data_IF_680305714734
#
_entry.id   IF_680305714734
#
_cell.length_a   1.000
_cell.length_b   1.000
_cell.length_c   1.000
_cell.angle_alpha   90.00
_cell.angle_beta   90.00
_cell.angle_gamma   90.00
#
_symmetry.space_group_name_H-M   'P 1'
#
loop_
_entity.id
_entity.type
_entity.pdbx_description
1 polymer ?
#
# COMPACT_ATOMS: atom_id res chain seq x y z
N UNK A 1 17.46 -15.72 -4.54
CA UNK A 1 16.54 -15.30 -5.75
C UNK A 1 15.87 -14.39 -5.26
N UNK A 2 15.63 -13.08 -6.43
CA UNK A 2 15.26 -11.96 -5.96
C UNK A 2 14.12 -11.73 -6.99
N UNK A 3 12.70 -11.41 -6.07
CA UNK A 3 11.99 -11.20 -6.73
C UNK A 3 10.70 -10.10 -6.15
N UNK A 4 10.65 -8.85 -7.38
CA UNK A 4 9.73 -7.74 -6.94
C UNK A 4 8.15 -8.32 -7.09
N UNK A 5 7.75 -8.69 -6.03
CA UNK A 5 6.31 -9.47 -5.55
C UNK A 5 5.11 -8.51 -5.91
N UNK A 6 4.97 -7.30 -6.38
CA UNK A 6 3.86 -6.65 -6.20
C UNK A 6 4.33 -5.57 -6.91
N UNK A 7 3.65 -5.75 -8.69
CA UNK A 7 3.37 -4.40 -9.87
C UNK A 7 1.97 -4.42 -10.31
N UNK A 8 1.86 -3.49 -10.92
CA UNK A 8 0.17 -3.27 -11.39
C UNK A 8 0.53 -3.12 -12.92
N UNK A 9 -0.40 -4.38 -13.98
CA UNK A 9 -0.45 -4.28 -14.83
C UNK A 9 -1.78 -3.18 -15.73
N UNK A 10 -1.55 -3.32 -16.75
CA UNK A 10 -2.77 -2.43 -17.61
C UNK A 10 -4.35 -2.75 -17.22
N UNK A 11 -4.32 -4.04 -16.92
CA UNK A 11 -5.67 -4.59 -16.02
C UNK A 11 -5.86 -3.55 -14.80
N UNK A 12 -5.09 -3.13 -14.03
CA UNK A 12 -5.54 -2.70 -12.98
C UNK A 12 -5.84 -0.66 -13.49
N UNK A 13 -7.08 -0.35 -12.53
CA UNK A 13 -7.57 0.78 -13.30
C UNK A 13 -6.60 2.02 -13.19
N UNK A 14 -6.13 2.64 -14.26
CA UNK A 14 -5.24 3.34 -14.76
C UNK A 14 -3.69 2.55 -14.46
N UNK A 15 -3.72 1.40 -14.37
CA UNK A 15 -2.38 1.00 -14.99
C UNK A 15 -1.74 0.97 -16.03
N UNK A 16 -0.60 1.30 -16.64
CA UNK A 16 -0.57 1.46 -17.94
C UNK A 16 0.59 0.59 -18.63
N UNK A 17 1.25 -0.18 -17.95
CA UNK A 17 2.05 -1.33 -18.62
C UNK A 17 1.84 -2.73 -18.94
N UNK A 18 1.81 -2.86 -20.10
CA UNK A 18 1.77 -4.93 -20.28
C UNK A 18 2.99 -5.47 -19.38
N UNK A 19 2.82 -6.69 -19.79
CA UNK A 19 3.32 -7.72 -18.98
C UNK A 19 4.48 -7.79 -19.30
N UNK A 20 5.00 -7.67 -21.13
CA UNK A 20 6.07 -7.68 -22.06
C UNK A 20 7.09 -6.71 -20.93
N UNK A 21 6.64 -5.55 -20.76
CA UNK A 21 7.47 -4.56 -20.60
C UNK A 21 7.66 -4.46 -18.77
N UNK A 22 6.59 -4.90 -18.22
CA UNK A 22 7.38 -5.32 -16.54
C UNK A 22 7.96 -6.60 -16.56
N UNK A 23 7.81 -7.23 -17.54
CA UNK A 23 9.18 -8.37 -17.45
C UNK A 23 10.19 -7.60 -17.60
N UNK A 24 10.54 -6.79 -18.75
CA UNK A 24 11.50 -6.38 -19.48
C UNK A 24 12.48 -5.35 -18.29
N UNK A 25 11.62 -4.49 -17.93
CA UNK A 25 11.95 -4.11 -16.81
C UNK A 25 12.68 -4.99 -15.42
N UNK A 26 12.17 -5.84 -15.22
CA UNK A 26 12.73 -6.77 -13.70
C UNK A 26 13.77 -7.30 -14.59
N UNK A 27 13.97 -7.94 -15.45
CA UNK A 27 15.11 -8.02 -16.67
C UNK A 27 16.69 -6.89 -16.68
N UNK A 28 16.09 -5.77 -16.87
CA UNK A 28 16.93 -4.53 -16.35
C UNK A 28 17.93 -4.37 -14.95
N UNK A 29 17.07 -4.82 -14.40
CA UNK A 29 16.94 -3.85 -12.83
C UNK A 29 17.69 -5.68 -12.27
N UNK A 30 17.94 -6.60 -12.51
CA UNK A 30 18.50 -7.96 -12.56
C UNK A 30 17.45 -8.72 -11.71
N UNK A 31 16.41 -9.01 -11.58
CA UNK A 31 15.37 -9.59 -10.72
C UNK A 31 15.09 -10.80 -11.60
N UNK A 32 15.55 -11.96 -10.59
CA UNK A 32 14.55 -13.21 -11.31
C UNK A 32 13.51 -13.84 -11.59
N UNK A 33 12.32 -13.01 -10.86
CA UNK A 33 10.93 -12.75 -11.29
C UNK A 33 9.98 -11.49 -10.76
N UNK A 34 9.10 -11.38 -11.44
CA UNK A 34 7.90 -10.13 -10.89
C UNK A 34 7.03 -11.12 -10.74
N UNK A 35 5.82 -10.17 -9.39
CA UNK A 35 4.38 -10.43 -9.10
C UNK A 35 3.78 -9.88 -9.63
N UNK A 36 2.50 -9.86 -10.57
CA UNK A 36 1.39 -8.84 -11.00
C UNK A 36 0.07 -9.11 -9.93
N UNK A 37 0.32 -8.19 -9.64
CA UNK A 37 -1.03 -8.10 -8.32
C UNK A 37 -1.80 -7.37 -8.70
N UNK A 38 -2.82 -7.37 -10.03
CA UNK A 38 -3.82 -6.30 -9.89
C UNK A 38 -4.57 -5.98 -9.07
N UNK A 39 -5.27 -5.08 -9.15
CA UNK A 39 -6.37 -4.56 -8.13
C UNK A 39 -7.87 -4.98 -8.62
N UNK A 40 -8.35 -5.64 -7.88
CA UNK A 40 -9.58 -6.20 -8.07
C UNK A 40 -9.95 -6.65 -9.48
N UNK A 41 -9.21 -7.81 -9.87
CA UNK A 41 -9.12 -8.06 -11.36
C UNK A 41 -8.00 -9.35 -10.99
N UNK A 42 -8.46 -10.23 -11.43
CA UNK A 42 -7.63 -11.69 -12.11
C UNK A 42 -7.72 -12.25 -13.33
N UNK A 43 -8.88 -11.75 -14.16
CA UNK A 43 -9.23 -12.32 -15.43
C UNK A 43 -7.83 -12.59 -16.49
N UNK A 44 -7.10 -11.77 -16.22
CA UNK A 44 -6.15 -11.55 -17.61
C UNK A 44 -4.69 -12.72 -16.66
N UNK A 45 -4.67 -13.63 -15.54
CA UNK A 45 -3.56 -13.80 -15.13
C UNK A 45 -3.44 -15.14 -15.69
N UNK A 46 -4.64 -15.96 -16.39
CA UNK A 46 -3.70 -16.93 -17.39
C UNK A 46 -2.62 -16.40 -18.59
N UNK A 47 -3.13 -15.02 -18.73
CA UNK A 47 -2.54 -14.62 -20.05
C UNK A 47 -1.43 -14.22 -19.62
N UNK A 48 -0.82 -13.70 -18.47
CA UNK A 48 0.48 -13.50 -18.09
C UNK A 48 1.34 -14.36 -17.43
N UNK A 49 1.21 -15.67 -17.56
CA UNK A 49 1.60 -16.66 -17.19
C UNK A 49 2.15 -17.25 -18.49
N UNK A 50 1.15 -17.39 -19.52
CA UNK A 50 1.61 -17.97 -20.79
C UNK A 50 2.64 -17.14 -21.39
N UNK A 51 2.61 -15.38 -21.38
CA UNK A 51 3.59 -14.90 -22.06
C UNK A 51 4.98 -14.59 -20.96
N UNK A 52 4.79 -15.04 -19.75
CA UNK A 52 5.92 -15.21 -19.00
C UNK A 52 6.50 -16.86 -19.98
N UNK A 53 5.63 -17.82 -19.56
CA UNK A 53 6.07 -19.08 -20.11
C UNK A 53 7.03 -18.90 -21.91
N UNK A 54 6.53 -18.25 -22.56
CA UNK A 54 6.81 -17.76 -24.30
C UNK A 54 7.96 -16.76 -23.77
N UNK A 55 8.33 -15.89 -22.57
CA UNK A 55 9.35 -15.11 -22.81
C UNK A 55 10.64 -16.01 -21.93
N UNK A 56 9.92 -17.37 -21.18
CA UNK A 56 11.06 -17.82 -20.57
C UNK A 56 11.68 -16.71 -19.33
N UNK A 57 10.68 -16.35 -18.50
CA UNK A 57 10.92 -15.85 -17.43
C UNK A 57 9.87 -16.00 -16.12
N UNK A 58 9.80 -16.03 -14.65
CA UNK A 58 8.95 -16.17 -13.83
C UNK A 58 8.35 -15.26 -13.64
N UNK A 59 6.91 -15.62 -13.82
CA UNK A 59 5.90 -14.48 -13.48
C UNK A 59 5.02 -15.09 -12.11
N UNK A 60 4.90 -14.47 -11.07
CA UNK A 60 3.75 -14.63 -10.27
C UNK A 60 2.52 -13.94 -10.47
N UNK A 61 1.46 -14.68 -10.15
CA UNK A 61 0.29 -13.63 -9.76
C UNK A 61 -0.66 -13.74 -8.91
N UNK A 62 -0.67 -12.44 -8.43
CA UNK A 62 -1.29 -12.66 -7.00
C UNK A 62 -3.05 -11.16 -7.44
N UNK A 63 -3.28 -10.99 -6.32
CA UNK A 63 -4.66 -10.02 -6.47
C UNK A 63 -4.86 -9.37 -5.28
N UNK A 64 -4.61 -7.76 -5.46
CA UNK A 64 -4.98 -6.79 -4.74
C UNK A 64 -6.38 -5.94 -4.25
N UNK A 65 -6.58 -6.82 -3.12
CA UNK A 65 -7.73 -6.40 -2.71
C UNK A 65 -8.11 -4.88 -1.41
N UNK A 66 -8.79 -3.94 -1.37
CA UNK A 66 -9.37 -3.07 -0.42
C UNK A 66 -10.20 -4.32 0.77
N UNK A 67 -9.94 -4.40 1.74
CA UNK A 67 -11.08 -4.65 2.92
C UNK A 67 -11.44 -4.07 3.86
N UNK A 68 -12.30 -4.29 4.65
CA UNK A 68 -13.04 -3.23 5.74
C UNK A 68 -11.55 -2.84 6.70
N UNK A 69 -10.90 -3.34 6.99
CA UNK A 69 -8.96 -3.14 7.70
C UNK A 69 -7.96 -2.37 6.35
N UNK A 70 -8.04 -2.46 4.97
CA UNK A 70 -7.15 -2.01 4.71
C UNK A 70 -6.69 -3.00 3.33
N UNK A 71 -5.72 -2.73 2.77
CA UNK A 71 -4.94 -3.60 1.70
C UNK A 71 -4.81 -4.68 2.26
N UNK A 72 -4.94 -5.92 1.06
CA UNK A 72 -3.78 -7.12 0.94
C UNK A 72 -3.99 -7.50 -0.11
N UNK A 73 -3.11 -8.38 -0.72
CA UNK A 73 -2.44 -9.25 -1.45
C UNK A 73 -2.74 -10.51 -1.49
N UNK A 74 -3.45 -11.08 -2.12
CA UNK A 74 -4.05 -12.63 -1.90
C UNK A 74 -3.31 -13.03 -3.07
N UNK A 75 -2.56 -14.83 -3.23
CA UNK A 75 -1.48 -15.14 -3.74
C UNK A 75 -2.22 -16.43 -3.81
N UNK A 76 -2.90 -16.92 -4.81
CA UNK A 76 -3.75 -18.33 -5.83
C UNK A 76 -2.36 -19.65 -4.90
N UNK A 77 -2.73 -20.48 -4.57
CA UNK A 77 -1.81 -22.04 -4.82
C UNK A 77 -1.65 -22.56 -6.33
N UNK A 78 -2.26 -21.98 -7.25
CA UNK A 78 -2.36 -21.83 -8.10
C UNK A 78 -3.25 -21.07 -9.19
N UNK A 79 -3.05 -21.11 -10.60
CA UNK A 79 -3.83 -20.21 -11.21
C UNK A 79 -4.52 -20.95 -12.55
N UNK A 80 -6.04 -21.25 -11.35
CA UNK A 80 -6.95 -22.37 -12.44
C UNK A 80 -8.02 -21.06 -12.48
N UNK A 81 -8.86 -22.11 -13.26
CA UNK A 81 -9.95 -21.40 -13.68
C UNK A 81 -11.36 -20.77 -13.00
N UNK A 82 -11.01 -21.24 -11.58
CA UNK A 82 -11.38 -20.57 -10.33
C UNK A 82 -11.25 -19.09 -9.97
N UNK A 83 -9.68 -18.93 -10.26
CA UNK A 83 -9.22 -17.76 -10.22
C UNK A 83 -9.45 -16.43 -11.30
N UNK A 84 -9.48 -17.34 -12.58
CA UNK A 84 -9.13 -16.60 -13.53
C UNK A 84 -10.75 -15.84 -14.04
N UNK A 85 -11.86 -16.96 -13.34
CA UNK A 85 -13.22 -16.39 -13.45
C UNK A 85 -14.00 -15.65 -12.42
N UNK A 86 -12.83 -15.29 -11.48
CA UNK A 86 -12.78 -14.44 -10.44
C UNK A 86 -14.07 -14.56 -8.99
N UNK A 87 -14.08 -16.03 -9.31
CA UNK A 87 -15.00 -16.21 -8.33
C UNK A 87 -15.09 -15.76 -6.50
N UNK A 88 -13.91 -15.24 -6.69
CA UNK A 88 -13.60 -14.81 -5.27
C UNK A 88 -14.35 -12.98 -4.92
N UNK A 89 -14.89 -12.60 -6.46
CA UNK A 89 -16.16 -11.69 -6.43
C UNK A 89 -17.17 -11.65 -5.18
N UNK A 90 -17.16 -13.36 -5.13
CA UNK A 90 -18.46 -13.68 -4.38
C UNK A 90 -18.37 -13.27 -2.85
N UNK A 91 -17.29 -12.55 -2.73
CA UNK A 91 -16.62 -12.08 -1.13
C UNK A 91 -17.22 -10.48 -1.19
N UNK A 92 -17.61 -10.07 -2.40
CA UNK A 92 -18.31 -8.63 -2.25
C UNK A 92 -17.17 -7.38 -2.75
N UNK A 93 -17.34 -6.62 -3.05
CA UNK A 93 -16.44 -5.12 -3.60
C UNK A 93 -15.60 -4.60 -2.36
N UNK A 94 -15.92 -4.87 -0.98
CA UNK A 94 -15.08 -4.75 -0.09
C UNK A 94 -15.28 -5.56 0.76
N UNK A 95 -14.46 -7.16 0.74
CA UNK A 95 -14.65 -7.82 1.72
C UNK A 95 -14.46 -7.19 3.17
N UNK A 96 -14.39 -8.41 3.93
CA UNK A 96 -13.34 -8.36 5.23
C UNK A 96 -12.31 -8.78 4.99
N UNK A 97 -11.23 -8.68 5.83
CA UNK A 97 -9.78 -8.99 5.66
C UNK A 97 -9.64 -10.71 6.02
N UNK A 98 -11.03 -11.02 7.46
CA UNK A 98 -11.62 -12.49 7.50
C UNK A 98 -12.08 -13.47 6.59
N UNK A 99 -12.42 -13.18 5.71
CA UNK A 99 -12.95 -13.35 4.27
C UNK A 99 -12.68 -13.45 3.37
N UNK A 100 -11.28 -12.75 3.12
CA UNK A 100 -10.34 -12.93 2.42
C UNK A 100 -8.92 -14.26 2.61
N UNK A 101 -9.17 -14.33 3.91
CA UNK A 101 -8.09 -14.92 5.11
C UNK A 101 -8.51 -16.50 4.65
N UNK A 102 -10.05 -16.32 4.67
CA UNK A 102 -10.49 -17.63 4.83
C UNK A 102 -10.85 -18.40 3.57
N UNK A 103 -11.05 -17.69 2.31
CA UNK A 103 -11.26 -18.14 1.07
C UNK A 103 -10.21 -18.12 0.26
N UNK A 104 -8.46 -17.89 0.32
CA UNK A 104 -7.65 -17.53 0.14
C UNK A 104 -7.20 -19.36 0.75
N UNK A 105 -6.87 -19.17 2.26
CA UNK A 105 -6.20 -20.42 2.96
C UNK A 105 -6.79 -21.49 2.73
N UNK A 106 -8.08 -22.29 2.47
CA UNK A 106 -8.94 -23.26 2.31
C UNK A 106 -8.67 -23.43 1.25
N UNK A 107 -8.24 -22.72 0.23
CA UNK A 107 -8.06 -22.89 -1.04
C UNK A 107 -6.47 -23.08 -1.61
N UNK A 108 -5.22 -23.13 -0.06
CA UNK A 108 -3.91 -23.47 0.11
C UNK A 108 -3.47 -22.19 -0.16
N UNK A 109 -4.03 -21.11 -0.81
CA UNK A 109 -3.02 -19.73 -0.82
C UNK A 109 -2.77 -19.43 0.06
N UNK A 110 -2.18 -17.70 -0.20
CA UNK A 110 -1.36 -17.37 0.72
C UNK A 110 -2.07 -15.66 0.67
N UNK A 111 -2.22 -14.85 2.09
CA UNK A 111 -2.78 -13.47 1.81
C UNK A 111 -1.22 -12.43 2.67
N UNK A 112 -1.11 -11.53 2.10
CA UNK A 112 -0.07 -10.75 2.60
C UNK A 112 -0.77 -9.44 2.99
N UNK A 113 -0.11 -9.06 4.28
CA UNK A 113 -0.89 -7.44 4.86
C UNK A 113 -0.31 -6.63 3.89
N UNK A 114 -0.72 -5.73 3.07
CA UNK A 114 0.06 -4.73 2.58
C UNK A 114 -0.36 -2.94 3.34
N UNK A 115 0.83 -1.98 2.90
CA UNK A 115 0.37 -0.78 2.94
C UNK A 115 -0.07 -0.77 5.14
N UNK A 116 0.68 -1.63 5.11
CA UNK A 116 -0.24 -1.94 6.90
C UNK A 116 -0.44 -0.62 7.84
N UNK A 117 0.99 0.22 7.82
CA UNK A 117 1.30 1.31 8.57
C UNK A 117 0.99 2.42 7.96
N UNK A 118 0.82 2.62 6.72
CA UNK A 118 0.16 3.73 5.56
C UNK A 118 -0.36 4.91 6.68
N UNK A 119 -0.33 6.13 6.50
CA UNK A 119 -1.03 7.33 7.60
C UNK A 119 -2.51 7.22 7.39
N UNK A 120 -2.65 7.02 5.78
CA UNK A 120 -3.98 7.66 5.40
C UNK A 120 -4.91 6.55 5.48
N UNK A 121 -4.41 5.09 5.02
CA UNK A 121 -5.26 3.97 4.48
C UNK A 121 -4.84 2.84 5.28
N UNK A 122 -3.75 2.61 6.04
CA UNK A 122 -3.40 1.46 6.29
C UNK A 122 -4.11 0.67 7.34
N UNK A 123 -3.81 -0.73 7.62
CA UNK A 123 -4.62 -1.53 8.66
C UNK A 123 -4.24 -1.12 10.31
N UNK A 124 -3.33 -0.59 10.59
CA UNK A 124 -2.35 0.00 11.77
C UNK A 124 -2.54 -1.22 12.41
N UNK A 125 -3.09 -1.43 13.82
CA UNK A 125 -2.95 -1.99 14.65
C UNK A 125 -4.15 -3.23 14.56
N UNK A 126 -5.19 -3.19 13.53
CA UNK A 126 -6.04 -4.13 12.95
C UNK A 126 -5.27 -5.55 12.12
N UNK A 127 -4.04 -5.44 12.01
CA UNK A 127 -2.96 -6.16 11.62
C UNK A 127 -3.20 -7.62 12.16
N UNK A 128 -3.17 -7.45 13.09
CA UNK A 128 -2.66 -8.17 14.51
C UNK A 128 -4.43 -9.04 14.46
N UNK A 129 -5.34 -8.44 14.58
CA UNK A 129 -6.48 -9.34 14.89
C UNK A 129 -7.21 -10.35 13.55
N UNK A 130 -6.95 -9.61 12.66
CA UNK A 130 -7.86 -10.95 11.71
C UNK A 130 -7.19 -11.51 11.27
N UNK A 131 -8.32 -13.09 11.40
CA UNK A 131 -8.07 -14.39 11.29
C UNK A 131 -8.84 -14.85 10.53
N UNK A 132 -8.56 -15.86 9.47
CA UNK A 132 -9.20 -16.87 9.10
C UNK A 132 -10.16 -17.60 10.42
N UNK A 133 -11.04 -18.70 9.96
CA UNK A 133 -11.93 -19.04 10.56
C UNK A 133 -11.30 -20.32 11.65
N UNK A 134 -10.19 -20.71 10.97
CA UNK A 134 -9.14 -21.29 12.21
C UNK A 134 -7.87 -21.28 12.80
N UNK A 135 -8.26 -19.92 12.98
CA UNK A 135 -7.32 -18.88 13.72
C UNK A 135 -6.00 -18.33 13.41
N UNK A 136 -5.44 -18.44 11.74
CA UNK A 136 -4.21 -18.32 11.06
C UNK A 136 -5.17 -16.63 10.66
N UNK A 137 -3.68 -15.99 11.02
CA UNK A 137 -3.63 -14.43 10.12
C UNK A 137 -2.78 -14.34 8.62
N UNK A 138 -2.48 -13.39 8.78
CA UNK A 138 -1.96 -13.58 7.46
C UNK A 138 -0.35 -14.07 7.41
N UNK A 139 0.28 -14.17 6.44
CA UNK A 139 1.13 -15.07 5.94
C UNK A 139 2.43 -14.30 5.77
N UNK A 140 2.40 -13.03 5.60
CA UNK A 140 3.35 -12.44 5.37
C UNK A 140 2.82 -10.59 5.73
N UNK A 141 4.01 -9.68 5.83
CA UNK A 141 3.83 -8.23 5.63
C UNK A 141 4.53 -7.61 4.75
N UNK A 142 3.86 -6.73 4.24
CA UNK A 142 4.79 -6.02 3.52
C UNK A 142 5.36 -4.75 3.99
N UNK A 143 6.75 -4.83 4.30
CA UNK A 143 7.61 -4.23 5.22
C UNK A 143 8.34 -3.30 4.59
N UNK A 144 8.49 -2.94 3.10
CA UNK A 144 9.40 -2.04 2.43
C UNK A 144 8.41 -1.54 1.01
N UNK A 145 7.99 -0.38 0.93
CA UNK A 145 7.85 -0.28 -0.53
C UNK A 145 9.16 1.69 -0.24
N UNK A 146 9.04 1.76 -1.93
CA UNK A 146 9.78 2.30 -2.30
C UNK A 146 9.68 3.97 -2.15
N UNK A 147 8.09 4.38 -1.63
CA UNK A 147 7.92 5.64 -1.70
C UNK A 147 6.79 5.87 -0.60
N UNK A 148 6.67 5.09 0.44
CA UNK A 148 6.50 4.89 1.81
C UNK A 148 7.34 5.45 2.89
N UNK A 149 7.15 5.83 3.72
CA UNK A 149 7.24 6.72 4.87
C UNK A 149 8.32 5.66 5.89
N UNK A 150 9.77 6.27 5.72
CA UNK A 150 10.30 5.18 6.42
C UNK A 150 9.80 4.59 7.55
N UNK A 151 8.97 5.93 9.07
CA UNK A 151 9.00 5.09 10.11
C UNK A 151 7.54 3.98 9.44
N UNK A 152 7.11 4.23 8.68
CA UNK A 152 5.61 3.04 8.27
C UNK A 152 6.40 2.16 8.15
N UNK A 153 7.18 1.98 7.02
CA UNK A 153 8.42 0.66 6.99
C UNK A 153 8.68 0.21 8.07
N UNK A 154 9.58 0.86 9.27
CA UNK A 154 10.05 0.48 10.32
C UNK A 154 8.38 -0.64 11.10
N UNK A 155 7.34 0.68 10.82
CA UNK A 155 6.41 -0.25 12.21
C UNK A 155 6.12 -1.58 11.61
N UNK A 156 5.80 -1.40 10.19
CA UNK A 156 5.93 -2.99 9.35
C UNK A 156 6.72 -3.85 9.94
N UNK A 157 7.85 -3.72 9.81
CA UNK A 157 8.94 -4.60 10.20
C UNK A 157 8.62 -5.13 11.88
N UNK A 158 8.25 -4.06 12.85
CA UNK A 158 7.78 -4.74 13.76
C UNK A 158 6.41 -5.34 14.01
N UNK A 159 5.84 -5.09 12.90
CA UNK A 159 4.19 -5.88 12.88
C UNK A 159 4.93 -7.44 12.66
N UNK A 160 5.72 -7.61 11.19
CA UNK A 160 5.91 -8.59 10.88
C UNK A 160 6.62 -9.81 12.16
N UNK A 161 7.62 -8.81 12.77
CA UNK A 161 8.05 -9.69 14.31
C UNK A 161 6.94 -10.28 15.50
N UNK A 162 6.48 -9.16 15.65
CA UNK A 162 5.14 -9.59 16.33
C UNK A 162 4.45 -10.65 16.02
N UNK A 163 4.29 -11.11 14.63
CA UNK A 163 3.13 -11.71 14.15
C UNK A 163 4.15 -12.79 13.80
N UNK A 164 5.67 -12.88 14.18
CA UNK A 164 6.06 -14.33 13.75
C UNK A 164 6.22 -14.73 11.99
N UNK A 165 5.98 -13.71 11.18
CA UNK A 165 5.76 -14.07 9.68
C UNK A 165 6.56 -13.86 9.18
N UNK A 166 6.68 -14.03 7.94
CA UNK A 166 7.77 -13.42 7.03
C UNK A 166 7.90 -11.97 6.48
N UNK A 167 8.46 -10.91 6.16
CA UNK A 167 8.87 -9.97 5.35
C UNK A 167 9.23 -9.87 3.82
N UNK A 168 8.18 -8.95 3.06
CA UNK A 168 8.24 -9.10 1.80
C UNK A 168 8.04 -7.73 0.84
N UNK A 169 8.97 -7.27 -0.18
CA UNK A 169 8.73 -6.02 -0.79
C UNK A 169 8.36 -6.46 -2.24
N UNK A 170 7.82 -4.90 -2.60
CA UNK A 170 8.02 -4.80 -4.20
C UNK A 170 7.79 -3.88 -4.56
N UNK A 171 8.10 -3.51 -5.69
CA UNK A 171 7.78 -1.96 -6.44
C UNK A 171 6.67 -0.78 -6.20
N UNK A 172 5.73 -1.50 -5.81
CA UNK A 172 3.99 -1.33 -6.28
C UNK A 172 4.28 -0.54 -7.93
N UNK A 173 4.93 -0.41 -8.95
CA UNK A 173 5.15 -0.03 -10.13
C UNK A 173 3.81 0.56 -10.83
N UNK A 174 3.52 1.59 -10.88
CA UNK A 174 2.15 2.04 -11.18
C UNK A 174 2.59 3.19 -12.53
N UNK A 175 3.23 4.10 -12.67
CA UNK A 175 3.38 4.48 -13.67
C UNK A 175 4.44 5.29 -14.75
N UNK A 176 5.91 4.45 -13.95
CA UNK A 176 7.18 5.05 -13.87
C UNK A 176 7.87 3.42 -13.62
N UNK A 177 7.93 2.84 -15.00
CA UNK A 177 9.00 1.35 -14.60
C UNK A 177 10.75 1.33 -14.49
N UNK A 178 11.30 2.39 -14.25
CA UNK A 178 12.38 2.87 -13.45
C UNK A 178 12.35 2.66 -11.79
N UNK A 179 10.92 2.60 -11.08
CA UNK A 179 10.76 1.94 -10.12
C UNK A 179 10.91 0.52 -9.87
N UNK A 180 11.00 -0.41 -10.88
CA UNK A 180 11.39 -1.75 -10.79
C UNK A 180 12.74 -1.85 -10.55
N UNK A 181 13.49 -2.86 -9.65
CA UNK A 181 14.62 -2.74 -9.09
C UNK A 181 15.17 -1.53 -7.87
N UNK A 182 14.02 -1.03 -7.29
CA UNK A 182 14.57 -0.03 -5.67
C UNK A 182 14.41 -1.19 -4.88
N UNK A 183 13.06 -1.97 -4.42
CA UNK A 183 13.66 -3.09 -3.51
C UNK A 183 12.55 -4.07 -4.47
N UNK A 184 12.88 -5.26 -3.87
CA UNK A 184 12.63 -6.75 -4.02
C UNK A 184 12.26 -7.75 -2.63
N UNK A 185 11.64 -8.90 -2.68
CA UNK A 185 11.84 -9.80 -1.97
C UNK A 185 12.69 -10.74 -2.22
N UNK A 186 13.94 -11.09 -1.08
CA UNK A 186 14.97 -12.05 -1.34
C UNK A 186 14.40 -13.00 -0.75
N UNK A 187 14.42 -14.15 -1.87
CA UNK A 187 14.26 -15.82 -1.38
C UNK A 187 15.38 -16.50 -0.91
N UNK A 188 15.44 -17.61 0.15
CA UNK A 188 16.60 -18.11 0.57
C UNK A 188 16.43 -19.71 -0.51
N UNK A 189 15.16 -19.79 -0.86
CA UNK A 189 14.41 -20.85 -1.61
C UNK A 189 14.58 -20.63 -2.95
N UNK A 190 14.81 -21.96 -3.91
CA UNK A 190 14.43 -21.54 -5.44
C UNK A 190 12.69 -21.35 -5.70
N UNK A 191 12.40 -20.10 -6.35
CA UNK A 191 11.06 -20.03 -6.51
C UNK A 191 11.04 -20.46 -8.11
N UNK A 192 10.45 -21.29 -8.93
CA UNK A 192 9.87 -21.52 -9.76
C UNK A 192 9.01 -21.67 -10.83
N UNK A 193 7.83 -21.54 -9.77
CA UNK A 193 6.55 -21.49 -10.39
C UNK A 193 5.75 -21.27 -9.25
N UNK A 194 4.37 -20.78 -9.41
CA UNK A 194 3.06 -19.91 -8.28
C UNK A 194 3.43 -21.21 -7.11
N UNK A 195 3.23 -22.07 -7.51
CA UNK A 195 3.11 -23.44 -5.86
C UNK A 195 4.40 -23.07 -5.21
N UNK A 196 5.85 -23.03 -5.59
CA UNK A 196 6.73 -23.39 -4.66
C UNK A 196 7.08 -21.63 -4.45
N UNK A 197 6.74 -20.41 -4.98
CA UNK A 197 6.28 -19.09 -4.61
C UNK A 197 5.32 -19.08 -2.91
N UNK A 198 4.11 -19.78 -3.39
CA UNK A 198 3.29 -19.56 -2.04
C UNK A 198 3.96 -20.34 -0.99
N UNK A 199 4.30 -21.68 -1.07
CA UNK A 199 5.20 -22.63 -0.16
C UNK A 199 6.35 -21.31 0.43
N UNK A 200 6.93 -21.03 -0.19
CA UNK A 200 8.44 -20.14 0.13
C UNK A 200 7.64 -19.12 1.64
N UNK A 201 6.71 -18.44 0.89
CA UNK A 201 6.00 -16.98 1.04
C UNK A 201 5.12 -17.73 2.49
N UNK A 202 4.81 -18.80 2.72
CA UNK A 202 4.16 -19.31 3.79
C UNK A 202 5.57 -19.44 4.73
N UNK A 203 6.38 -19.61 3.98
CA UNK A 203 7.55 -20.13 5.33
C UNK A 203 8.13 -18.46 5.68
N UNK A 204 9.23 -18.48 6.85
CA UNK A 204 9.87 -17.36 7.06
C UNK A 204 11.56 -17.04 6.52
N UNK A 205 11.96 -18.01 5.44
CA UNK A 205 12.71 -17.66 5.00
C UNK A 205 13.15 -16.70 3.42
N UNK A 206 12.68 -15.82 3.95
CA UNK A 206 12.47 -14.88 2.90
C UNK A 206 12.36 -13.49 3.78
N UNK A 207 13.08 -12.31 2.40
CA UNK A 207 13.18 -11.16 3.57
C UNK A 207 12.84 -10.01 2.54
N UNK A 208 12.48 -8.77 2.89
CA UNK A 208 12.22 -7.46 1.69
C UNK A 208 13.58 -7.04 1.76
N UNK A 209 14.22 -6.38 0.93
CA UNK A 209 15.61 -6.29 0.77
C UNK A 209 15.40 -4.51 -0.23
N UNK A 210 16.27 -3.57 -0.10
CA UNK A 210 16.59 -2.27 -0.73
C UNK A 210 17.39 -2.80 -1.70
N UNK A 211 17.79 -2.06 -2.64
CA UNK A 211 18.51 -3.11 -3.76
C UNK A 211 19.28 -1.68 -4.44
N UNK A 212 18.87 -0.53 -4.37
CA UNK A 212 18.84 1.22 -4.18
C UNK A 212 19.20 1.84 -3.25
N UNK A 213 19.36 2.95 -3.48
CA UNK A 213 19.51 3.89 -2.14
C UNK A 213 18.34 4.46 -1.96
N UNK A 214 17.35 4.30 -1.04
CA UNK A 214 16.64 4.17 -1.05
C UNK A 214 16.25 5.99 -0.24
N UNK A 215 17.15 6.42 -0.01
CA UNK A 215 17.59 7.79 0.43
C UNK A 215 16.99 9.28 -0.51
N UNK A 216 17.38 8.19 -1.78
CA UNK A 216 16.78 9.39 -2.88
C UNK A 216 15.69 8.84 -3.39
N UNK A 217 14.94 8.37 -3.06
CA UNK A 217 13.12 7.74 -3.63
C UNK A 217 12.25 7.61 -2.24
N UNK A 218 12.83 7.60 -0.77
CA UNK A 218 12.18 8.24 -0.09
C UNK A 218 12.42 9.59 0.77
N UNK A 219 12.32 10.74 0.15
CA UNK A 219 12.66 11.88 0.94
C UNK A 219 11.81 12.15 1.78
N UNK A 220 12.17 12.69 2.75
CA UNK A 220 11.39 13.01 4.25
C UNK A 220 10.28 14.06 3.19
N UNK A 221 8.96 13.96 3.50
CA UNK A 221 7.99 14.51 3.27
C UNK A 221 7.24 13.81 1.61
N UNK A 222 7.82 13.46 0.52
CA UNK A 222 7.03 12.83 -0.39
C UNK A 222 5.77 12.54 -0.51
N UNK A 223 4.51 12.67 -0.35
CA UNK A 223 3.20 11.62 -0.02
C UNK A 223 3.38 10.98 -1.80
N UNK A 224 3.12 9.56 -1.05
CA UNK A 224 2.66 8.36 -2.09
C UNK A 224 1.94 9.22 -3.16
N UNK A 225 2.74 8.69 -4.55
CA UNK A 225 1.72 8.82 -5.57
C UNK A 225 0.90 7.66 -5.73
N UNK A 226 0.06 7.76 -4.73
CA UNK A 226 -1.45 7.15 -4.49
C UNK A 226 -2.47 8.36 -5.64
N UNK A 227 -3.53 7.04 -6.28
CA UNK A 227 -4.81 7.71 -6.84
C UNK A 227 -5.31 9.34 -6.72
N UNK A 228 -4.71 10.47 -7.01
CA UNK A 228 -4.35 11.59 -7.39
C UNK A 228 -5.08 11.96 -8.70
N UNK A 229 -5.03 11.07 -10.01
CA UNK A 229 -5.55 10.99 -11.04
C UNK A 229 -6.97 11.08 -11.56
N UNK A 230 -7.05 11.51 -10.52
CA UNK A 230 -8.89 11.61 -11.19
C UNK A 230 -9.39 12.85 -10.29
N UNK A 231 -9.48 13.86 -10.32
CA UNK A 231 -10.63 14.98 -9.90
C UNK A 231 -10.04 16.81 -10.63
N UNK A 232 -9.65 16.79 -11.92
CA UNK A 232 -9.44 18.22 -12.27
C UNK A 232 -9.47 18.03 -13.68
N UNK A 233 -10.39 16.92 -14.74
CA UNK A 233 -9.86 17.34 -16.16
C UNK A 233 -11.81 17.18 -16.60
N UNK A 234 -12.31 17.20 -16.23
CA UNK A 234 -13.72 17.37 -16.66
C UNK A 234 -14.81 18.74 -16.50
N UNK A 235 -14.08 19.61 -16.50
CA UNK A 235 -14.77 20.93 -16.37
C UNK A 235 -14.20 22.16 -17.15
N UNK A 236 -13.69 21.83 -18.32
CA UNK A 236 -13.78 22.69 -19.87
C UNK A 236 -14.05 21.83 -20.50
N UNK A 237 -15.31 21.26 -20.60
CA UNK A 237 -15.67 21.65 -22.38
C UNK A 237 -16.00 23.01 -23.08
N UNK A 238 -15.19 22.98 -23.89
CA UNK A 238 -15.37 24.04 -25.16
C UNK A 238 -16.10 23.70 -25.80
N UNK A 239 -18.17 25.13 -25.10
CA UNK A 239 -18.96 24.97 -25.63
C UNK A 239 -18.82 26.40 -26.14
N UNK A 240 -18.02 26.13 -27.92
CA UNK A 240 -18.44 27.38 -28.52
C UNK A 240 -19.88 27.26 -29.41
N UNK A 241 -20.12 27.92 -28.09
CA UNK A 241 -21.56 28.47 -29.11
C UNK A 241 -21.62 29.92 -29.15
N UNK A 242 -21.68 30.03 -30.65
CA UNK A 242 -22.10 31.40 -31.67
C UNK A 242 -22.96 31.97 -30.93
N UNK A 243 -23.13 33.23 -30.95
CA UNK A 243 -24.11 34.16 -31.16
C UNK A 243 -23.27 35.96 -30.54
N UNK A 244 -24.40 37.01 -31.26
CA UNK A 244 -23.48 37.88 -31.78
C UNK A 244 -22.92 38.87 -31.20
N UNK A 245 -22.46 40.27 -31.70
CA UNK A 245 -22.05 41.70 -31.16
C UNK A 245 -23.72 42.25 -31.93
N UNK A 246 -23.94 42.92 -30.73
CA UNK A 246 -24.49 44.31 -31.38
C UNK A 246 -24.39 44.87 -29.32
N UNK A 247 -23.87 46.49 -29.63
CA UNK A 247 -23.99 47.29 -30.46
C UNK A 247 -25.20 48.48 -29.41
N UNK A 248 -23.92 49.60 -29.16
CA UNK A 248 -24.93 50.68 -29.14
C UNK A 248 -25.19 51.21 -27.86
N UNK A 249 -24.40 52.19 -27.01
CA UNK A 249 -24.80 53.16 -26.41
C UNK A 249 -25.26 53.31 -25.05
N UNK A 250 -24.63 54.93 -24.51
CA UNK A 250 -25.18 55.61 -23.98
C UNK A 250 -26.16 55.41 -22.33
N UNK A 251 -25.29 56.39 -21.21
CA UNK A 251 -25.32 57.27 -20.58
C UNK A 251 -25.29 57.31 -19.03
N UNK A 252 -24.64 57.86 -18.39
CA UNK A 252 -24.53 59.00 -17.55
C UNK A 252 -24.95 58.38 -15.55
N UNK A 253 -24.19 59.00 -15.26
CA UNK A 253 -24.23 59.80 -13.85
C UNK A 253 -24.36 59.36 -12.89
N UNK A 254 -23.82 59.05 -11.17
CA UNK A 254 -22.91 60.23 -10.88
C UNK A 254 -22.93 60.40 -9.00
N UNK A 255 -22.04 60.22 -8.90
CA UNK A 255 -21.82 61.32 -7.07
C UNK A 255 -22.30 60.73 -6.34
N UNK A 256 -21.33 60.17 -4.75
CA UNK A 256 -21.58 60.80 -3.53
C UNK A 256 -21.85 60.74 -2.79
N UNK A 257 -20.88 60.26 -1.42
CA UNK A 257 -21.03 60.41 0.38
C UNK A 257 -21.67 58.95 0.67
N UNK A 258 -21.29 59.12 2.27
CA UNK A 258 -20.17 59.29 3.04
C UNK A 258 -19.93 58.52 4.12
N UNK A 259 -18.64 58.15 4.70
CA UNK A 259 -18.40 59.03 5.86
C UNK A 259 -18.84 58.02 7.02
N UNK A 260 -18.26 57.65 7.84
CA UNK A 260 -17.63 57.64 9.37
C UNK A 260 -17.67 56.40 10.01
N UNK A 261 -16.37 55.95 10.82
CA UNK A 261 -15.67 55.93 11.72
C UNK A 261 -16.90 55.59 13.29
N UNK A 262 -16.21 54.56 13.59
CA UNK A 262 -16.31 54.25 15.54
C UNK A 262 -14.81 53.52 15.26
N UNK A 263 -13.85 53.49 16.08
CA UNK A 263 -13.00 53.55 17.28
C UNK A 263 -13.55 53.16 18.20
N UNK A 264 -12.32 52.15 18.68
CA UNK A 264 -12.32 52.16 20.52
C UNK A 264 -13.16 51.27 21.59
N UNK A 265 -12.72 50.33 22.06
CA UNK A 265 -12.29 50.48 23.76
C UNK A 265 -12.01 48.87 24.08
N UNK A 266 -10.82 48.27 24.13
CA UNK A 266 -9.94 48.92 25.47
C UNK A 266 -11.10 48.10 26.57
N UNK A 267 -9.61 47.15 27.25
CA UNK A 267 -9.83 46.38 28.62
C UNK A 267 -9.58 45.38 28.83
N UNK A 268 -8.37 44.87 28.69
CA UNK A 268 -7.42 44.91 30.01
C UNK A 268 -7.89 44.47 31.49
N UNK A 269 -7.18 42.78 31.86
CA UNK A 269 -7.49 43.35 33.48
C UNK A 269 -7.39 41.74 33.82
N UNK A 270 -6.30 40.90 34.44
CA UNK A 270 -6.33 40.19 35.97
C UNK A 270 -6.13 38.69 35.41
N UNK A 271 -4.91 38.08 35.56
CA UNK A 271 -4.03 37.79 36.75
C UNK A 271 -5.14 36.75 37.85
N UNK A 272 -5.24 35.70 38.05
CA UNK A 272 -4.24 35.50 39.03
C UNK A 272 -3.76 33.89 39.06
N UNK A 273 -2.51 33.57 39.98
CA UNK A 273 -1.75 32.73 40.56
C UNK A 273 -2.64 31.51 41.39
N UNK A 274 -2.05 29.84 41.42
CA UNK A 274 -1.73 29.16 42.56
C UNK A 274 -1.52 27.90 42.30
N UNK A 275 -0.30 27.47 42.53
CA UNK A 275 0.15 26.52 43.81
C UNK A 275 -0.43 24.79 42.88
N UNK A 276 0.32 23.93 42.93
CA UNK A 276 1.59 23.76 43.75
C UNK A 276 1.33 21.99 43.94
N UNK A 277 2.61 21.44 43.99
CA UNK A 277 1.82 19.85 44.25
C UNK A 277 3.25 18.89 43.93
N UNK A 278 4.37 18.79 45.10
CA UNK A 278 5.44 18.05 45.30
C UNK A 278 4.89 16.67 45.94
N UNK A 279 5.31 15.68 44.81
CA UNK A 279 5.11 14.23 45.29
C UNK A 279 6.20 13.30 45.34
N UNK A 280 7.18 13.36 46.53
CA UNK A 280 8.08 12.42 46.11
C UNK A 280 7.34 10.63 46.73
N UNK A 281 7.96 9.82 46.09
CA UNK A 281 8.08 8.65 46.38
C UNK A 281 8.98 7.35 46.34
N UNK A 282 9.65 7.05 46.81
CA UNK A 282 10.59 5.97 47.12
C UNK A 282 10.10 4.78 47.45
N UNK A 283 10.26 4.12 46.74
CA UNK A 283 10.36 2.56 47.39
C UNK A 283 10.99 1.41 46.33
N UNK A 284 12.32 1.07 46.63
CA UNK A 284 13.16 -0.05 47.45
C UNK A 284 12.26 -1.65 47.44
N UNK A 285 13.17 -2.37 47.23
CA UNK A 285 13.11 -3.74 46.89
C UNK A 285 14.01 -4.01 45.88
N UNK A 286 14.95 -5.03 45.81
CA UNK A 286 15.67 -5.96 46.43
C UNK A 286 15.03 -7.26 46.56
N UNK A 287 16.02 -8.31 46.18
CA UNK A 287 15.67 -9.62 46.56
C UNK A 287 15.23 -9.98 45.09
N UNK A 288 15.98 -11.01 44.36
CA UNK A 288 16.94 -11.93 45.04
C UNK A 288 17.52 -12.86 44.02
N UNK A 289 19.08 -12.95 43.63
CA UNK A 289 19.87 -14.07 42.97
C UNK A 289 19.21 -15.18 43.44
N UNK A 290 19.36 -16.30 42.87
CA UNK A 290 19.85 -17.84 42.96
C UNK A 290 19.66 -18.35 41.52
N UNK A 291 20.77 -18.46 41.34
CA UNK A 291 21.18 -19.65 40.34
C UNK A 291 22.50 -19.96 41.14
N UNK A 292 23.55 -21.07 41.45
CA UNK A 292 22.96 -22.35 40.36
C UNK A 292 22.89 -23.82 41.14
N UNK A 293 22.90 -24.93 39.93
CA UNK A 293 23.87 -26.10 40.10
C UNK A 293 23.78 -27.45 41.27
N UNK A 294 22.93 -28.48 40.52
CA UNK A 294 22.88 -29.88 40.75
C UNK A 294 22.86 -30.30 39.47
#
# INVERSE_FOLDING_TARGET
MLIDIFAYSASTAHGVFGVEELIEAARRAHLDGIGITDRATSSRSREYVETARRLGYLVIVGLELETDIGRVTAYPAQVDDEYVSESWRSLGECPTAESVLDYFHQRGGIVVARDVYNRDEGMKDRVYSAKDSRGRGFDCVDTLAVYRRRIDNELSIEAQKVMGVGGCAGSGVFDDLSDIGYCATLFADQVTDQASFVAAMRGVLHWAVGLRDLGQACPMGVPPRYDEAVEDRSLRSDEGSRRPRRGGDDRRDGRNRGRDDRRRDRRDDGSDDRRGGRGQGRRSGNGGRRRPQG
#
